data_IF_715260225697
#
_entry.id   IF_715260225697
#
_cell.length_a   1.000
_cell.length_b   1.000
_cell.length_c   1.000
_cell.angle_alpha   90.00
_cell.angle_beta   90.00
_cell.angle_gamma   90.00
#
_symmetry.space_group_name_H-M   'P 1'
#
loop_
_entity.id
_entity.type
_entity.pdbx_description
1 polymer ?
#
# COMPACT_ATOMS: atom_id res chain seq x y z
N UNK A 1 1.05 18.86 -1.97
CA UNK A 1 1.68 20.28 -0.96
C UNK A 1 0.47 21.18 -1.56
N UNK A 2 -0.86 20.95 -1.89
CA UNK A 2 -1.88 21.79 -2.20
C UNK A 2 -2.84 20.88 -0.90
N UNK A 3 -2.89 19.89 -0.40
CA UNK A 3 -3.33 19.68 0.46
C UNK A 3 -3.10 19.51 1.93
N UNK A 4 -1.94 19.59 1.39
CA UNK A 4 -0.90 20.03 3.37
C UNK A 4 -1.23 21.89 3.13
N UNK A 5 -1.10 22.66 2.36
CA UNK A 5 -1.90 23.65 2.79
C UNK A 5 -2.73 24.40 3.08
N UNK A 6 -4.12 23.54 2.38
CA UNK A 6 -5.33 23.65 3.35
C UNK A 6 -5.64 22.93 4.32
N UNK A 7 -4.69 21.97 4.55
CA UNK A 7 -5.27 21.69 5.95
C UNK A 7 -4.64 22.53 6.89
N UNK A 8 -3.40 22.96 6.95
CA UNK A 8 -2.64 24.39 8.08
C UNK A 8 -3.70 25.14 7.92
N UNK A 9 -4.59 25.65 6.88
CA UNK A 9 -5.16 26.99 6.73
C UNK A 9 -6.28 26.53 7.55
N UNK A 10 -7.59 24.96 7.44
CA UNK A 10 -8.59 24.61 8.23
C UNK A 10 -7.97 24.27 9.54
N UNK A 11 -6.42 24.16 9.94
CA UNK A 11 -6.22 23.73 11.05
C UNK A 11 -5.78 25.56 12.28
N UNK A 12 -5.57 26.26 11.16
CA UNK A 12 -5.67 27.49 11.75
C UNK A 12 -6.99 28.15 12.08
N UNK A 13 -7.85 27.66 11.03
CA UNK A 13 -8.95 28.68 11.40
C UNK A 13 -9.74 27.84 12.56
N UNK A 14 -9.71 26.28 12.42
CA UNK A 14 -10.38 25.69 13.90
C UNK A 14 -9.85 26.57 15.35
N UNK A 15 -8.25 26.47 14.94
CA UNK A 15 -7.44 26.88 16.51
C UNK A 15 -7.73 28.39 16.94
N UNK A 16 -8.18 29.37 15.52
CA UNK A 16 -8.60 30.70 15.70
C UNK A 16 -9.83 31.04 16.27
N UNK A 17 -10.78 30.22 15.61
CA UNK A 17 -12.27 30.42 15.53
C UNK A 17 -12.20 29.84 16.88
N UNK A 18 -11.67 28.70 17.26
CA UNK A 18 -11.59 28.69 19.12
C UNK A 18 -10.97 29.66 20.36
N UNK A 19 -10.11 30.41 19.81
CA UNK A 19 -9.65 31.68 20.33
C UNK A 19 -10.60 32.54 20.53
N UNK A 20 -10.91 32.90 19.85
CA UNK A 20 -12.12 33.99 19.69
C UNK A 20 -13.65 34.06 20.09
N UNK A 21 -14.14 32.63 20.13
CA UNK A 21 -15.00 32.12 21.19
C UNK A 21 -15.61 31.92 22.46
N UNK A 22 -14.01 31.82 23.23
CA UNK A 22 -13.83 32.20 24.65
C UNK A 22 -14.32 33.19 25.38
N UNK A 23 -15.12 33.35 26.18
CA UNK A 23 -15.25 34.16 26.77
C UNK A 23 -13.89 34.74 28.04
N UNK A 24 -13.17 35.56 28.21
CA UNK A 24 -12.18 36.14 28.88
C UNK A 24 -12.12 35.36 29.76
N UNK A 25 -11.60 34.11 30.19
CA UNK A 25 -10.97 33.45 31.26
C UNK A 25 -9.78 33.19 31.23
N UNK A 26 -8.75 33.54 31.49
CA UNK A 26 -7.76 33.77 31.23
C UNK A 26 -6.51 31.95 31.55
N UNK A 27 -6.94 31.11 30.63
CA UNK A 27 -6.26 30.01 30.43
C UNK A 27 -5.37 29.93 28.90
N UNK A 28 -4.36 30.09 29.29
CA UNK A 28 -3.26 29.83 28.01
C UNK A 28 -3.52 28.64 27.57
N UNK A 29 -3.46 28.36 26.07
CA UNK A 29 -4.17 26.91 25.64
C UNK A 29 -2.57 26.74 25.21
N UNK A 30 -2.09 26.06 25.85
CA UNK A 30 -0.37 25.34 25.54
C UNK A 30 -0.80 23.98 24.68
N UNK A 31 -2.68 23.73 24.54
CA UNK A 31 -2.83 22.39 24.14
C UNK A 31 -2.98 22.46 22.11
N UNK A 32 -2.91 23.76 21.60
CA UNK A 32 -3.43 24.26 20.34
C UNK A 32 -1.87 23.17 19.67
N UNK A 33 -0.81 24.29 19.85
CA UNK A 33 0.68 23.83 19.00
C UNK A 33 0.63 22.45 19.33
N UNK A 34 0.27 21.43 20.18
CA UNK A 34 1.18 20.53 20.99
C UNK A 34 0.03 19.84 19.86
N UNK A 35 -1.36 19.97 19.55
CA UNK A 35 -2.37 18.82 18.73
C UNK A 35 -1.44 19.53 17.51
N UNK A 36 -1.37 20.32 17.04
CA UNK A 36 -1.05 20.77 15.57
C UNK A 36 -0.02 19.84 15.18
N UNK A 37 1.33 19.46 15.64
CA UNK A 37 2.38 18.96 15.93
C UNK A 37 1.92 17.51 16.10
N UNK A 38 1.47 17.18 17.28
CA UNK A 38 0.60 15.69 16.78
C UNK A 38 0.31 15.43 15.12
N UNK A 39 -0.89 15.96 15.12
CA UNK A 39 -1.62 15.68 13.80
C UNK A 39 -0.74 15.77 12.38
N UNK A 40 -0.18 16.95 12.23
CA UNK A 40 0.92 17.13 11.53
C UNK A 40 2.21 15.89 10.95
N UNK A 41 2.69 15.34 12.45
CA UNK A 41 3.37 13.80 12.34
C UNK A 41 2.88 13.01 12.14
N UNK A 42 1.63 12.67 12.38
CA UNK A 42 0.61 11.31 12.18
C UNK A 42 0.57 11.50 10.57
N UNK A 43 -0.13 12.46 9.85
CA UNK A 43 -0.60 12.67 8.67
C UNK A 43 1.20 12.51 7.55
N UNK A 44 2.35 12.99 8.35
CA UNK A 44 3.43 12.57 7.43
C UNK A 44 3.39 11.06 7.61
N UNK A 45 3.70 10.39 9.04
CA UNK A 45 3.84 8.97 9.02
C UNK A 45 2.74 7.84 8.05
N UNK A 46 1.63 8.53 7.80
CA UNK A 46 0.61 8.08 6.73
C UNK A 46 0.84 7.99 5.59
N UNK A 47 1.39 9.74 5.15
CA UNK A 47 1.81 9.14 3.90
C UNK A 47 2.93 8.55 3.54
N UNK A 48 4.22 8.05 4.85
CA UNK A 48 4.68 7.12 4.11
C UNK A 48 4.63 5.84 4.75
N UNK A 49 3.53 5.23 5.29
CA UNK A 49 2.85 4.28 5.38
C UNK A 49 1.86 3.89 5.74
N UNK A 50 0.48 3.83 4.37
CA UNK A 50 -0.61 4.33 4.37
C UNK A 50 -1.80 2.60 4.51
N UNK A 51 -0.43 1.45 4.55
CA UNK A 51 -0.62 0.55 4.91
C UNK A 51 -1.47 0.26 6.63
N UNK A 52 -0.92 1.21 7.92
CA UNK A 52 -0.72 1.39 8.80
C UNK A 52 -1.41 2.79 9.48
N UNK A 53 -2.25 2.99 8.70
CA UNK A 53 -3.53 3.95 8.50
C UNK A 53 -4.30 3.73 9.70
N UNK A 54 -4.54 3.02 10.01
CA UNK A 54 -6.34 2.26 11.11
C UNK A 54 -5.40 2.63 11.94
N UNK A 55 -3.62 2.24 12.66
CA UNK A 55 -3.40 1.88 13.80
C UNK A 55 -2.85 3.65 14.24
N UNK A 56 -2.35 4.41 13.23
CA UNK A 56 -2.03 5.80 12.84
C UNK A 56 -2.90 6.56 13.50
N UNK A 57 -3.98 6.49 12.98
CA UNK A 57 -5.32 6.81 13.50
C UNK A 57 -5.54 6.52 14.75
N UNK A 58 -5.29 5.02 15.18
CA UNK A 58 -6.07 4.80 16.80
C UNK A 58 -5.10 5.49 17.50
N UNK A 59 -4.00 5.56 17.52
CA UNK A 59 -2.50 5.91 18.49
C UNK A 59 -3.01 7.73 18.13
N UNK A 60 -3.31 8.33 17.20
CA UNK A 60 -3.69 9.82 17.01
C UNK A 60 -4.76 10.22 18.02
N UNK A 61 -6.05 8.80 18.54
CA UNK A 61 -7.14 9.50 18.91
C UNK A 61 -6.75 9.36 20.35
N UNK A 62 -5.83 8.02 20.64
CA UNK A 62 -5.58 7.84 21.87
C UNK A 62 -4.64 8.91 22.64
N UNK A 63 -3.71 10.08 21.94
CA UNK A 63 -2.78 11.08 22.15
C UNK A 63 -4.01 12.44 22.26
N UNK A 64 -4.66 12.26 21.43
CA UNK A 64 -6.04 13.95 21.20
C UNK A 64 -6.62 13.32 22.41
N UNK A 65 -7.14 12.29 22.72
CA UNK A 65 -8.62 12.71 23.58
C UNK A 65 -8.07 11.76 25.00
N UNK A 66 -7.19 11.45 24.94
CA UNK A 66 -6.61 10.32 25.97
C UNK A 66 -7.87 9.57 27.17
N UNK A 67 -8.58 8.71 25.84
CA UNK A 67 -9.56 7.74 26.29
C UNK A 67 -9.31 6.84 27.22
N UNK A 68 -9.67 6.63 28.65
CA UNK A 68 -9.62 5.07 29.60
C UNK A 68 -9.73 3.87 28.94
N UNK A 69 -10.77 3.87 27.55
CA UNK A 69 -11.08 2.81 26.59
C UNK A 69 -10.92 2.88 25.01
N UNK A 70 -10.37 1.87 24.83
CA UNK A 70 -10.11 1.77 22.98
C UNK A 70 -10.58 0.71 22.60
N UNK A 71 -11.97 0.32 21.94
CA UNK A 71 -12.44 -0.77 20.99
C UNK A 71 -12.38 -0.56 19.87
N UNK A 72 -11.82 -1.76 19.13
CA UNK A 72 -12.60 -1.64 17.95
C UNK A 72 -13.44 -2.77 17.86
N UNK A 73 -14.13 -2.67 16.32
CA UNK A 73 -15.67 -3.14 16.78
C UNK A 73 -15.80 -3.53 15.13
N UNK A 74 -16.38 -4.89 14.78
CA UNK A 74 -16.35 -5.36 13.31
C UNK A 74 -18.28 -4.62 13.08
N UNK A 75 -18.32 -3.52 12.81
CA UNK A 75 -19.33 -2.78 12.68
C UNK A 75 -19.19 -1.25 11.41
N UNK A 76 -19.97 -1.49 10.94
CA UNK A 76 -19.84 -0.39 9.77
C UNK A 76 -19.98 0.46 10.55
N UNK A 77 -19.59 2.28 10.30
CA UNK A 77 -19.95 3.51 10.10
C UNK A 77 -19.70 4.22 9.40
N UNK A 78 -19.49 5.47 9.04
CA UNK A 78 -19.64 6.68 7.58
C UNK A 78 -19.25 7.68 7.88
N UNK A 79 -19.77 7.77 10.00
CA UNK A 79 -19.47 9.50 10.34
C UNK A 79 -18.92 8.99 11.94
N UNK A 80 -18.03 9.76 12.31
CA UNK A 80 -17.94 9.83 14.00
C UNK A 80 -19.25 10.46 14.58
N UNK A 81 -19.46 8.94 15.53
CA UNK A 81 -20.81 10.02 16.49
C UNK A 81 -20.39 9.66 17.82
N UNK A 82 -20.78 10.42 18.18
CA UNK A 82 -21.37 10.78 20.11
C UNK A 82 -22.30 9.90 20.42
N UNK A 83 -21.64 8.72 21.09
CA UNK A 83 -22.80 8.23 21.81
C UNK A 83 -23.22 8.08 23.34
N UNK A 84 -24.04 6.98 23.94
CA UNK A 84 -24.08 6.74 25.39
C UNK A 84 -23.82 8.24 26.21
N UNK A 85 -24.83 9.49 26.07
CA UNK A 85 -24.99 10.59 26.36
C UNK A 85 -23.11 11.87 26.24
N UNK A 86 -22.56 10.77 25.58
CA UNK A 86 -20.98 11.93 25.58
C UNK A 86 -19.77 11.02 26.28
N UNK A 87 -20.57 9.65 26.88
CA UNK A 87 -19.07 8.57 27.36
C UNK A 87 -18.41 7.89 26.54
N UNK A 88 -19.05 8.18 25.37
CA UNK A 88 -18.43 7.15 24.23
C UNK A 88 -18.43 7.99 22.45
N UNK A 89 -17.17 8.05 21.92
CA UNK A 89 -17.26 8.07 20.76
C UNK A 89 -16.50 7.00 19.79
N UNK A 90 -18.00 7.12 18.97
CA UNK A 90 -17.32 6.09 17.73
C UNK A 90 -16.82 6.94 16.54
N UNK A 91 -15.50 6.07 15.82
CA UNK A 91 -15.26 6.78 14.79
C UNK A 91 -15.08 5.32 13.74
N UNK A 92 -15.29 5.70 12.65
CA UNK A 92 -15.06 4.53 11.21
C UNK A 92 -13.72 4.87 11.14
N UNK A 93 -13.17 3.61 10.88
CA UNK A 93 -11.94 3.19 10.64
C UNK A 93 -11.87 3.24 9.10
N UNK A 94 -10.30 4.21 8.44
CA UNK A 94 -10.00 4.25 7.01
C UNK A 94 -10.21 3.09 6.08
N UNK A 95 -10.59 2.25 5.34
CA UNK A 95 -10.39 0.98 4.70
C UNK A 95 -9.24 1.41 4.00
N UNK A 96 -8.61 0.23 3.60
CA UNK A 96 -7.38 0.04 2.74
C UNK A 96 -8.20 -0.47 1.03
N UNK A 97 -9.07 -0.85 0.92
CA UNK A 97 -9.60 -1.71 0.08
C UNK A 97 -10.47 -0.56 -0.73
N UNK A 98 -9.98 0.42 -1.44
CA UNK A 98 -11.03 1.37 -2.17
C UNK A 98 -12.02 1.63 -3.46
N UNK A 99 -11.98 -0.07 -3.54
CA UNK A 99 -13.01 -1.08 -4.44
C UNK A 99 -14.31 -0.47 -4.13
N UNK A 100 -14.39 -0.40 -3.56
CA UNK A 100 -15.82 -0.20 -2.55
C UNK A 100 -16.01 0.91 -1.65
N UNK A 101 -16.84 2.05 -2.17
CA UNK A 101 -17.27 3.38 -1.52
C UNK A 101 -17.93 3.00 -0.23
N UNK A 102 -17.98 2.00 0.27
CA UNK A 102 -18.73 1.07 0.98
C UNK A 102 -18.42 1.39 2.69
N UNK A 103 -19.19 2.32 3.13
CA UNK A 103 -18.84 2.36 4.95
C UNK A 103 -17.64 1.15 5.87
N UNK A 104 -16.30 1.90 5.90
CA UNK A 104 -15.98 1.11 6.68
C UNK A 104 -16.49 0.05 7.68
N UNK A 105 -15.66 -0.96 7.47
CA UNK A 105 -16.64 -2.22 8.05
C UNK A 105 -16.16 -2.39 9.19
N UNK A 106 -15.37 -1.64 10.40
CA UNK A 106 -14.74 -1.40 11.17
C UNK A 106 -14.52 0.06 11.90
N UNK A 107 -14.85 0.03 13.20
CA UNK A 107 -14.85 0.96 13.63
C UNK A 107 -14.57 1.17 15.25
N UNK A 108 -13.75 2.33 15.63
CA UNK A 108 -12.97 2.06 16.84
C UNK A 108 -14.39 3.30 17.87
N UNK A 109 -14.27 2.66 19.18
CA UNK A 109 -14.97 2.99 20.14
C UNK A 109 -14.36 3.60 21.04
N UNK A 110 -14.17 4.55 20.89
CA UNK A 110 -13.40 5.77 22.28
C UNK A 110 -14.53 6.11 23.78
N UNK A 111 -13.82 5.26 24.91
CA UNK A 111 -14.43 5.91 25.52
C UNK A 111 -13.87 6.59 26.96
N UNK A 112 -14.82 7.52 27.28
CA UNK A 112 -14.15 8.77 28.83
C UNK A 112 -13.04 9.36 28.86
N UNK A 113 -13.62 10.39 27.66
CA UNK A 113 -12.22 11.28 27.06
C UNK A 113 -11.79 12.15 28.89
N UNK A 114 -10.31 12.66 28.00
CA UNK A 114 -9.32 13.32 29.50
C UNK A 114 -9.56 12.38 30.60
N UNK A 115 -9.14 10.81 30.52
CA UNK A 115 -9.06 9.95 31.69
C UNK A 115 -10.41 9.83 32.13
N UNK A 116 -11.80 10.03 32.02
CA UNK A 116 -12.48 10.01 32.00
C UNK A 116 -13.15 11.39 32.86
N UNK A 117 -12.42 12.18 32.60
CA UNK A 117 -12.58 14.03 33.57
C UNK A 117 -13.31 14.78 32.39
N UNK A 118 -13.82 14.05 31.62
CA UNK A 118 -14.50 14.69 30.04
C UNK A 118 -15.47 14.00 29.43
N UNK A 119 -16.70 14.40 28.84
CA UNK A 119 -17.61 13.73 28.24
C UNK A 119 -17.16 14.39 26.61
N UNK A 120 -17.25 13.66 25.80
CA UNK A 120 -17.15 13.60 24.00
C UNK A 120 -18.61 14.51 24.13
N UNK A 121 -17.91 15.52 22.65
CA UNK A 121 -18.85 16.43 22.38
C UNK A 121 -19.18 16.41 20.96
N UNK A 122 -20.02 17.30 20.51
CA UNK A 122 -20.48 17.10 18.72
C UNK A 122 -19.34 17.50 18.28
N UNK A 123 -18.47 18.62 18.84
CA UNK A 123 -17.13 19.38 18.14
C UNK A 123 -16.07 18.22 18.07
N UNK A 124 -15.97 17.40 19.08
CA UNK A 124 -15.22 16.40 18.71
C UNK A 124 -15.49 15.45 17.84
N UNK A 125 -16.57 14.87 17.74
CA UNK A 125 -16.77 13.64 16.66
C UNK A 125 -17.09 14.67 15.26
N UNK A 126 -16.90 15.96 15.19
CA UNK A 126 -16.84 16.39 13.57
C UNK A 126 -15.58 17.30 13.23
N UNK A 127 -14.42 16.97 14.71
CA UNK A 127 -12.74 17.11 13.98
C UNK A 127 -12.50 15.73 13.84
N UNK A 128 -12.93 14.94 14.56
CA UNK A 128 -12.74 13.50 13.93
C UNK A 128 -13.33 13.02 12.65
N UNK A 129 -14.04 13.27 12.13
CA UNK A 129 -14.60 13.23 10.71
C UNK A 129 -13.57 14.16 9.74
N UNK A 130 -13.40 15.02 10.28
CA UNK A 130 -12.30 16.10 9.60
C UNK A 130 -10.71 14.70 9.37
N UNK A 131 -10.42 14.61 10.25
CA UNK A 131 -8.86 14.15 10.44
C UNK A 131 -8.96 12.48 9.86
N UNK A 132 -10.27 11.61 9.68
CA UNK A 132 -10.68 10.42 9.27
C UNK A 132 -10.68 10.78 7.94
N UNK A 133 -11.00 11.81 7.11
CA UNK A 133 -11.43 12.18 5.64
C UNK A 133 -10.46 12.48 5.16
N UNK A 134 -9.15 13.22 6.09
CA UNK A 134 -7.95 13.71 5.60
C UNK A 134 -7.41 12.70 5.32
N UNK A 135 -6.99 11.75 6.03
CA UNK A 135 -6.64 10.09 6.07
C UNK A 135 -7.05 9.55 4.91
N UNK A 136 -8.09 9.40 4.55
CA UNK A 136 -9.40 8.63 3.60
C UNK A 136 -8.49 9.39 1.76
N UNK A 137 -8.56 10.52 2.04
CA UNK A 137 -7.92 11.17 1.08
C UNK A 137 -6.06 10.76 1.01
N UNK A 138 -5.30 11.13 1.85
CA UNK A 138 -4.10 10.43 1.52
C UNK A 138 -3.88 9.15 1.23
N UNK A 139 -4.67 8.09 1.52
CA UNK A 139 -4.42 6.92 1.23
C UNK A 139 -5.16 6.82 -0.19
N UNK A 140 -5.72 7.04 -0.63
CA UNK A 140 -6.18 6.79 -1.70
C UNK A 140 -5.45 7.96 -3.05
N UNK A 141 -4.90 8.92 -2.50
CA UNK A 141 -4.15 9.27 -3.43
C UNK A 141 -2.80 8.54 -3.74
N UNK A 142 -2.07 7.95 -2.55
CA UNK A 142 -1.38 6.97 -2.78
C UNK A 142 -1.44 5.82 -3.66
N UNK A 143 -2.40 5.33 -3.48
CA UNK A 143 -3.22 4.24 -4.17
C UNK A 143 -3.10 4.40 -5.68
N UNK A 144 -3.88 5.73 -6.32
CA UNK A 144 -3.75 6.40 -7.19
C UNK A 144 -2.59 6.76 -8.11
N UNK A 145 -1.55 6.99 -7.18
CA UNK A 145 0.18 7.30 -7.89
C UNK A 145 0.58 5.50 -8.27
N UNK A 146 0.22 4.83 -7.63
CA UNK A 146 1.08 3.65 -7.30
C UNK A 146 0.15 2.92 -8.47
N UNK A 147 -1.29 3.03 -8.76
CA UNK A 147 -1.77 2.21 -9.93
C UNK A 147 -1.37 2.97 -11.44
N UNK A 148 -1.42 4.45 -11.53
CA UNK A 148 -0.94 5.21 -11.97
C UNK A 148 0.66 4.72 -12.66
N UNK A 149 1.60 4.60 -11.55
CA UNK A 149 2.90 3.86 -12.18
C UNK A 149 3.30 2.30 -12.00
N UNK A 150 2.05 1.33 -11.82
CA UNK A 150 1.77 -0.30 -12.03
C UNK A 150 1.10 0.37 -13.98
N UNK A 151 0.08 1.01 -14.34
CA UNK A 151 -0.17 0.65 -15.31
C UNK A 151 1.06 1.27 -16.62
N UNK A 152 1.47 2.55 -16.05
CA UNK A 152 2.21 3.18 -17.16
C UNK A 152 3.77 1.65 -17.16
N UNK A 153 4.02 0.79 -15.93
CA UNK A 153 4.92 -0.10 -16.39
C UNK A 153 4.46 -1.23 -17.14
N UNK A 154 3.25 -1.52 -17.05
CA UNK A 154 2.51 -2.29 -18.27
C UNK A 154 2.40 -1.99 -19.61
N UNK A 155 2.40 -0.82 -19.34
CA UNK A 155 2.46 -0.22 -21.23
C UNK A 155 3.82 0.14 -21.52
N UNK A 156 4.32 0.27 -21.04
CA UNK A 156 5.80 0.04 -21.48
C UNK A 156 6.72 -1.44 -21.54
N UNK A 157 6.21 -2.40 -21.07
CA UNK A 157 6.33 -3.54 -20.88
C UNK A 157 5.85 -4.29 -22.45
N UNK A 158 4.50 -3.36 -23.07
CA UNK A 158 3.58 -4.23 -24.01
C UNK A 158 4.54 -3.11 -25.11
N UNK A 159 4.38 -2.02 -24.92
CA UNK A 159 5.14 -1.08 -26.45
C UNK A 159 6.82 -2.08 -26.56
N UNK A 160 7.59 -2.25 -25.17
CA UNK A 160 9.24 -3.09 -25.69
C UNK A 160 8.66 -4.25 -26.12
N UNK A 161 7.36 -5.22 -25.91
CA UNK A 161 7.36 -6.65 -26.57
C UNK A 161 6.78 -6.47 -28.15
N UNK A 162 6.31 -5.34 -28.59
CA UNK A 162 5.38 -5.09 -29.60
C UNK A 162 6.70 -4.99 -30.56
N UNK A 163 7.33 -3.66 -30.45
CA UNK A 163 8.03 -3.15 -31.14
C UNK A 163 9.80 -3.94 -31.04
N UNK A 164 10.59 -4.29 -30.32
CA UNK A 164 11.40 -5.06 -30.17
C UNK A 164 11.43 -6.13 -30.11
N UNK A 165 10.11 -7.14 -29.92
CA UNK A 165 9.66 -8.23 -30.51
C UNK A 165 9.43 -8.25 -32.06
N UNK A 166 8.80 -7.55 -32.64
CA UNK A 166 8.76 -7.90 -33.91
C UNK A 166 10.03 -7.43 -34.45
N UNK A 167 11.05 -6.50 -34.31
CA UNK A 167 12.19 -6.31 -35.11
C UNK A 167 13.22 -7.80 -34.91
N UNK A 168 12.97 -8.36 -33.49
CA UNK A 168 13.58 -9.90 -33.50
C UNK A 168 13.34 -10.81 -34.05
N UNK A 169 11.82 -10.93 -34.03
CA UNK A 169 11.12 -12.15 -35.20
C UNK A 169 11.36 -11.77 -36.66
N UNK A 170 11.49 -10.63 -36.98
CA UNK A 170 12.35 -10.09 -38.29
C UNK A 170 13.76 -10.47 -38.67
N UNK A 171 14.75 -10.17 -37.61
CA UNK A 171 15.59 -11.19 -37.61
C UNK A 171 16.06 -12.70 -37.66
N UNK A 172 15.17 -12.86 -36.93
CA UNK A 172 14.63 -14.69 -36.71
C UNK A 172 14.58 -15.01 -38.50
N UNK A 173 13.66 -14.29 -39.12
CA UNK A 173 13.45 -14.39 -40.40
C UNK A 173 14.52 -14.43 -41.35
N UNK A 174 15.06 -13.39 -41.03
CA UNK A 174 16.80 -13.14 -42.06
C UNK A 174 17.49 -14.27 -41.50
N UNK A 175 17.59 -14.40 -40.56
CA UNK A 175 19.17 -15.29 -40.10
C UNK A 175 19.48 -16.17 -41.39
N UNK A 176 20.70 -16.14 -41.43
CA UNK A 176 21.12 -16.95 -42.50
C UNK A 176 22.20 -17.89 -42.10
N UNK A 177 22.50 -18.29 -40.82
CA UNK A 177 22.92 -19.14 -39.83
C UNK A 177 22.03 -19.53 -38.90
N UNK A 178 22.40 -20.96 -38.09
CA UNK A 178 21.61 -21.80 -37.22
C UNK A 178 21.92 -20.86 -35.91
N UNK A 179 23.50 -20.82 -35.76
CA UNK A 179 23.50 -20.04 -34.37
C UNK A 179 23.30 -18.55 -34.12
N UNK A 180 22.69 -17.66 -35.39
CA UNK A 180 21.48 -16.40 -35.68
C UNK A 180 21.10 -16.46 -35.38
N UNK A 181 19.78 -18.12 -35.74
CA UNK A 181 18.63 -17.92 -35.14
C UNK A 181 18.24 -18.33 -33.68
N UNK A 182 19.31 -19.38 -33.45
CA UNK A 182 19.37 -19.42 -31.71
C UNK A 182 19.77 -18.49 -30.60
N UNK A 183 20.63 -17.43 -31.32
CA UNK A 183 20.82 -16.18 -30.51
C UNK A 183 19.75 -15.02 -30.33
N UNK A 184 19.02 -15.24 -31.56
CA UNK A 184 18.09 -14.23 -31.98
C UNK A 184 16.86 -14.98 -30.69
N UNK A 185 16.18 -16.22 -30.88
CA UNK A 185 15.25 -17.07 -30.02
C UNK A 185 15.69 -16.74 -28.23
N UNK A 186 16.74 -16.82 -28.07
CA UNK A 186 17.62 -16.36 -26.47
C UNK A 186 16.90 -14.90 -26.17
N UNK A 187 17.26 -14.60 -27.06
CA UNK A 187 16.98 -12.67 -26.65
C UNK A 187 15.39 -12.38 -27.18
N UNK A 188 14.32 -13.01 -27.85
CA UNK A 188 13.45 -13.13 -27.49
C UNK A 188 12.83 -13.34 -25.88
N UNK A 189 13.38 -14.57 -25.99
CA UNK A 189 12.92 -15.30 -24.62
C UNK A 189 13.52 -14.18 -23.49
N UNK A 190 14.71 -13.29 -23.60
CA UNK A 190 14.92 -12.71 -22.52
C UNK A 190 14.44 -11.59 -22.08
N UNK A 191 13.66 -10.83 -23.25
CA UNK A 191 13.05 -9.64 -23.49
C UNK A 191 11.33 -10.21 -23.01
N UNK A 192 10.74 -11.32 -23.14
CA UNK A 192 9.30 -12.00 -22.90
C UNK A 192 9.56 -11.74 -21.11
N UNK A 193 10.95 -12.44 -20.48
CA UNK A 193 11.10 -12.24 -19.23
C UNK A 193 11.26 -10.93 -18.66
N UNK A 194 11.70 -9.67 -19.57
CA UNK A 194 11.54 -8.55 -18.62
C UNK A 194 10.55 -7.73 -19.25
N UNK A 195 9.65 -8.12 -20.02
CA UNK A 195 8.44 -7.28 -20.15
C UNK A 195 7.32 -7.81 -19.34
N UNK A 196 7.44 -9.32 -19.34
CA UNK A 196 6.62 -10.25 -17.78
C UNK A 196 7.36 -9.00 -15.95
N UNK A 197 8.23 -9.34 -16.02
CA UNK A 197 8.73 -8.75 -14.76
C UNK A 197 8.02 -7.28 -14.71
N UNK A 198 8.06 -6.66 -15.81
CA UNK A 198 7.77 -5.22 -15.67
C UNK A 198 6.71 -4.78 -15.77
N UNK A 199 5.69 -5.59 -16.34
CA UNK A 199 4.29 -5.57 -16.06
C UNK A 199 3.64 -6.23 -14.90
N UNK A 200 4.22 -6.92 -14.24
CA UNK A 200 4.05 -7.43 -12.57
C UNK A 200 4.26 -6.40 -11.86
N UNK A 201 3.51 -6.11 -11.49
CA UNK A 201 3.78 -5.25 -9.65
C UNK A 201 3.71 -6.03 -8.56
N UNK A 202 4.60 -6.08 -7.90
CA UNK A 202 5.12 -6.73 -6.67
C UNK A 202 5.02 -8.53 -6.88
N UNK A 203 5.97 -8.81 -7.51
CA UNK A 203 6.40 -10.33 -7.75
C UNK A 203 7.09 -10.23 -6.06
N UNK A 204 6.24 -11.11 -5.18
CA UNK A 204 6.82 -11.97 -3.64
C UNK A 204 7.30 -13.10 -3.82
N UNK A 205 8.40 -13.27 -3.51
CA UNK A 205 9.13 -14.47 -3.62
C UNK A 205 8.47 -15.81 -3.01
N UNK A 206 7.72 -16.13 -2.38
CA UNK A 206 6.75 -17.24 -2.12
C UNK A 206 6.30 -17.46 -4.00
N UNK A 207 5.19 -16.66 -4.64
CA UNK A 207 4.85 -16.45 -5.55
C UNK A 207 5.93 -16.79 -6.96
N UNK A 208 7.26 -15.91 -6.55
CA UNK A 208 7.77 -16.65 -7.84
C UNK A 208 8.47 -18.03 -7.84
N UNK A 209 8.79 -18.54 -6.56
CA UNK A 209 9.28 -20.03 -6.27
C UNK A 209 8.24 -20.91 -6.59
N UNK A 210 6.60 -20.57 -6.54
CA UNK A 210 5.77 -21.46 -6.85
C UNK A 210 5.85 -21.62 -8.51
N UNK A 211 5.58 -20.25 -9.09
CA UNK A 211 6.22 -20.45 -10.53
C UNK A 211 7.07 -21.25 -11.00
N UNK A 212 8.40 -21.00 -10.30
CA UNK A 212 9.65 -22.10 -10.57
C UNK A 212 9.61 -23.44 -10.70
N UNK A 213 9.08 -23.47 -9.34
CA UNK A 213 8.75 -25.05 -9.42
C UNK A 213 7.82 -25.83 -10.51
N UNK A 214 6.33 -25.01 -11.11
CA UNK A 214 6.18 -25.27 -12.18
C UNK A 214 6.63 -25.43 -13.32
N UNK A 215 7.03 -24.60 -13.81
CA UNK A 215 7.80 -24.77 -14.98
C UNK A 215 9.34 -25.66 -15.00
N UNK A 216 9.66 -25.46 -14.02
CA UNK A 216 11.13 -26.50 -13.75
C UNK A 216 10.05 -28.43 -13.81
N UNK A 217 9.01 -28.52 -12.93
CA UNK A 217 8.71 -29.56 -12.92
C UNK A 217 7.98 -30.29 -14.42
N UNK A 218 7.53 -28.95 -15.06
CA UNK A 218 7.16 -29.06 -16.43
C UNK A 218 8.45 -29.81 -17.62
N UNK A 219 9.50 -29.43 -17.43
CA UNK A 219 10.70 -29.48 -17.94
C UNK A 219 11.03 -30.76 -17.88
N UNK A 220 11.47 -30.97 -16.22
CA UNK A 220 11.78 -32.66 -15.82
C UNK A 220 11.07 -33.41 -16.17
N UNK A 221 9.69 -33.42 -16.17
CA UNK A 221 8.69 -34.40 -16.76
C UNK A 221 8.90 -34.69 -17.71
N UNK A 222 9.07 -33.97 -18.60
CA UNK A 222 9.01 -34.23 -20.04
C UNK A 222 10.15 -35.34 -20.48
N UNK A 223 11.29 -35.14 -19.46
CA UNK A 223 12.99 -36.06 -19.88
C UNK A 223 12.44 -37.26 -18.52
N UNK A 224 11.44 -37.32 -18.02
CA UNK A 224 10.88 -38.24 -17.13
C UNK A 224 12.11 -38.22 -15.70
N UNK A 225 11.97 -37.20 -15.74
CA UNK A 225 13.01 -36.91 -14.12
C UNK A 225 12.23 -36.03 -12.88
N UNK A 226 12.33 -37.08 -12.20
CA UNK A 226 11.33 -36.51 -10.62
C UNK A 226 12.19 -35.60 -10.04
N UNK A 227 10.96 -34.97 -10.23
CA UNK A 227 11.89 -32.98 -9.04
C UNK A 227 11.01 -33.30 -7.19
N UNK A 228 12.36 -33.22 -6.86
CA UNK A 228 12.58 -33.06 -5.37
C UNK A 228 12.43 -31.54 -4.88
N UNK A 229 11.23 -30.94 -4.32
CA UNK A 229 11.56 -29.33 -4.57
C UNK A 229 11.42 -28.69 -3.27
N UNK A 230 12.31 -27.95 -2.08
CA UNK A 230 12.22 -27.59 -1.12
C UNK A 230 12.66 -26.71 -0.86
N UNK A 231 12.18 -25.94 -0.53
CA UNK A 231 12.28 -24.18 -0.61
C UNK A 231 11.40 -23.05 0.83
N UNK A 232 12.63 -22.76 1.68
CA UNK A 232 12.56 -22.38 3.08
C UNK A 232 12.83 -20.71 2.77
N UNK A 233 11.70 -19.95 3.16
CA UNK A 233 12.09 -18.51 3.84
C UNK A 233 11.82 -17.86 4.57
N UNK A 234 12.52 -17.23 5.54
CA UNK A 234 12.08 -17.07 6.71
C UNK A 234 11.32 -15.51 6.87
N UNK A 235 10.98 -14.87 5.90
CA UNK A 235 10.73 -13.64 5.27
C UNK A 235 10.20 -13.71 4.00
N UNK A 236 8.75 -13.35 3.44
CA UNK A 236 8.09 -13.46 1.96
C UNK A 236 8.85 -11.99 1.57
N UNK A 237 10.17 -11.65 0.94
CA UNK A 237 10.56 -10.62 0.63
C UNK A 237 9.67 -10.37 -1.12
N UNK A 238 9.82 -9.10 -1.04
CA UNK A 238 8.73 -8.31 -2.66
C UNK A 238 10.39 -8.46 -3.72
N UNK A 239 9.87 -8.89 -4.51
CA UNK A 239 11.45 -8.74 -5.73
C UNK A 239 11.29 -7.85 -6.79
N UNK A 240 12.48 -7.05 -6.87
CA UNK A 240 12.51 -6.02 -7.99
C UNK A 240 12.55 -6.92 -9.14
N UNK A 241 12.35 -6.07 -10.65
CA UNK A 241 12.16 -6.48 -11.36
C UNK A 241 13.64 -7.32 -12.10
N UNK A 242 14.77 -6.53 -11.55
CA UNK A 242 16.47 -7.16 -12.32
C UNK A 242 16.56 -8.47 -11.30
N UNK A 243 16.12 -8.13 -9.82
CA UNK A 243 16.11 -9.82 -9.05
C UNK A 243 15.57 -10.59 -9.25
N UNK A 244 13.84 -10.65 -9.34
CA UNK A 244 12.86 -11.60 -10.19
C UNK A 244 13.56 -12.07 -11.60
N UNK A 245 14.45 -11.47 -12.56
CA UNK A 245 14.70 -11.90 -13.93
C UNK A 245 16.24 -12.77 -13.63
N UNK A 246 17.18 -11.95 -12.38
CA UNK A 246 18.23 -13.06 -11.99
C UNK A 246 17.88 -14.41 -11.68
N UNK A 247 17.09 -13.95 -10.61
CA UNK A 247 16.97 -15.53 -10.09
C UNK A 247 15.90 -16.63 -11.15
N UNK A 248 14.91 -16.18 -11.68
CA UNK A 248 14.16 -17.29 -12.71
C UNK A 248 15.57 -17.49 -13.63
N UNK A 249 16.62 -16.69 -13.72
CA UNK A 249 17.61 -17.42 -15.07
C UNK A 249 17.91 -18.07 -14.45
N UNK A 250 18.61 -18.27 -12.85
CA UNK A 250 19.43 -19.50 -12.41
C UNK A 250 18.98 -20.91 -12.37
N UNK A 251 17.75 -20.85 -12.13
CA UNK A 251 16.98 -22.64 -11.66
C UNK A 251 17.03 -23.18 -13.24
N UNK A 252 16.82 -22.27 -14.34
CA UNK A 252 16.45 -22.46 -15.74
C UNK A 252 17.85 -22.94 -16.51
N UNK A 253 18.63 -21.99 -15.60
CA UNK A 253 20.08 -22.55 -16.61
C UNK A 253 20.21 -23.74 -16.23
N UNK A 254 20.63 -24.21 -14.63
CA UNK A 254 20.74 -25.09 -13.76
C UNK A 254 20.02 -26.40 -14.38
N UNK A 255 18.66 -26.78 -14.49
CA UNK A 255 17.70 -27.56 -14.81
C UNK A 255 18.10 -27.85 -16.90
N UNK A 256 18.56 -26.84 -17.23
CA UNK A 256 19.21 -26.73 -18.97
C UNK A 256 20.34 -27.74 -18.82
N UNK A 257 21.35 -27.33 -18.23
CA UNK A 257 22.57 -28.00 -18.18
C UNK A 257 22.37 -29.24 -17.36
N UNK A 258 21.78 -30.07 -16.43
CA UNK A 258 21.33 -30.87 -15.95
C UNK A 258 20.43 -31.90 -17.26
N UNK A 259 19.84 -31.34 -18.32
CA UNK A 259 19.32 -32.17 -19.11
C UNK A 259 20.45 -32.30 -20.37
N UNK A 260 21.13 -31.30 -20.23
CA UNK A 260 22.05 -32.31 -21.34
C UNK A 260 23.47 -32.83 -21.27
N UNK A 261 23.21 -33.20 -20.09
CA UNK A 261 24.27 -34.41 -18.96
C UNK A 261 23.91 -35.34 -18.76
#
# INVERSE_FOLDING_TARGET
SLSLSVFLALAVYAGTRRWLLRPMSGQHVPGAERMFERLYRVLREVEARPRDSAELLTRLLRDLFEPLQVQTLDRPSTRSRVLAEGSALLVPLPTIDAEHERASDRSIVLRYAERGKRMFSRDDARLTDRVVEQLRRAVAYDKAVERGRSEERARIAQDLHDDIGARLLTLMYKAQSPEMEDYVRHTLKDLKTLTRGLASSDQRLSHATAEWKTDIAQRLSAAQIELSWTFNFDRDIVLGVVQWSALTRVPRELVSHALQH
#
